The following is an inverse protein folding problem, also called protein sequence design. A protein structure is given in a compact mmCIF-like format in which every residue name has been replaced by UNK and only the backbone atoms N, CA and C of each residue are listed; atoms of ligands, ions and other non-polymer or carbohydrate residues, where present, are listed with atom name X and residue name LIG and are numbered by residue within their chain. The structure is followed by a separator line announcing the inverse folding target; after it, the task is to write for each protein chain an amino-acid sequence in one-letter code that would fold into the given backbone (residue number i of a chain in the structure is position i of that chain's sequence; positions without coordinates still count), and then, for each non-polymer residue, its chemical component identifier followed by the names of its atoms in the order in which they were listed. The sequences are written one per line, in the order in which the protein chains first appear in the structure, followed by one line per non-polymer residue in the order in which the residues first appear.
data_IF_743522915178
#
_entry.id   IF_743522915178
#
_cell.length_a   1.000
_cell.length_b   1.000
_cell.length_c   1.000
_cell.angle_alpha   90.00
_cell.angle_beta   90.00
_cell.angle_gamma   90.00
#
_symmetry.space_group_name_H-M   'P 1'
#
loop_
_entity.id
_entity.type
_entity.pdbx_description
1 polymer ?
#
# COMPACT_ATOMS: atom_id res chain seq x y z
N UNK A 1 7.73 -8.74 2.63
CA UNK A 1 8.23 -7.86 1.43
C UNK A 1 7.99 -6.52 2.56
N UNK A 2 8.66 -5.66 3.05
CA UNK A 2 8.31 -3.95 3.50
C UNK A 2 8.57 -3.43 2.30
N UNK A 3 7.66 -2.38 2.39
CA UNK A 3 7.62 -1.16 1.39
C UNK A 3 8.85 -0.21 1.59
N UNK A 4 9.42 -0.37 2.31
CA UNK A 4 10.99 0.58 2.35
C UNK A 4 12.07 -0.33 2.43
N UNK A 5 12.30 -1.78 1.70
CA UNK A 5 13.57 -1.96 1.41
C UNK A 5 13.95 -1.61 -0.38
N UNK A 6 14.89 -0.60 0.28
CA UNK A 6 15.95 -0.27 -0.86
C UNK A 6 17.60 -0.09 0.08
N UNK A 7 18.23 0.06 -1.34
CA UNK A 7 20.03 -0.08 -0.29
C UNK A 7 20.40 0.44 0.57
N UNK A 8 20.10 1.96 0.08
CA UNK A 8 20.66 2.99 1.60
C UNK A 8 19.61 3.00 2.84
N UNK A 9 18.69 1.99 2.93
CA UNK A 9 17.62 2.02 4.05
C UNK A 9 17.85 0.83 4.59
N UNK A 10 18.71 -0.60 4.30
CA UNK A 10 18.10 -1.94 5.16
C UNK A 10 18.89 -1.68 6.42
N UNK A 11 19.54 -1.34 7.21
CA UNK A 11 19.80 -1.17 8.53
C UNK A 11 18.62 -0.44 8.94
N UNK A 12 17.85 0.31 8.21
CA UNK A 12 16.59 0.61 9.05
C UNK A 12 15.49 0.32 9.20
N UNK A 13 15.41 -0.96 8.35
CA UNK A 13 14.00 -2.04 8.28
C UNK A 13 14.74 -2.86 9.69
N UNK A 14 13.05 -3.05 10.25
CA UNK A 14 13.07 -4.30 11.33
C UNK A 14 12.98 -5.20 10.43
N UNK A 15 14.14 -6.58 10.83
CA UNK A 15 14.07 -7.71 10.56
C UNK A 15 12.75 -8.39 10.95
N UNK A 16 12.21 -8.49 12.07
CA UNK A 16 10.84 -8.88 12.52
C UNK A 16 9.69 -9.10 12.29
N UNK A 17 9.10 -8.22 11.09
CA UNK A 17 8.46 -7.80 10.61
C UNK A 17 7.61 -9.06 9.89
N UNK A 18 6.46 -9.04 9.88
CA UNK A 18 5.52 -10.45 9.46
C UNK A 18 5.79 -10.68 7.66
N UNK A 19 5.96 -11.20 7.11
CA UNK A 19 6.38 -11.60 6.19
C UNK A 19 5.07 -11.42 4.93
N UNK A 20 3.75 -11.84 5.45
CA UNK A 20 2.71 -12.59 5.09
C UNK A 20 3.09 -13.41 3.67
N UNK A 21 3.23 -14.20 3.85
CA UNK A 21 3.10 -15.41 2.95
C UNK A 21 1.88 -16.01 2.38
N UNK A 22 1.10 -16.50 1.68
CA UNK A 22 -0.42 -16.80 0.82
C UNK A 22 -0.41 -18.04 2.16
N UNK A 23 -1.85 -17.73 2.33
CA UNK A 23 -2.18 -18.66 3.26
C UNK A 23 -3.66 -18.23 3.35
N UNK A 24 -4.56 -19.22 2.97
CA UNK A 24 -6.04 -19.75 2.66
C UNK A 24 -6.89 -19.07 3.78
N UNK A 25 -5.92 -20.71 5.03
CA UNK A 25 -6.38 -20.86 5.97
C UNK A 25 -6.49 -19.69 7.09
N UNK A 26 -5.53 -19.01 6.99
CA UNK A 26 -5.34 -17.78 8.16
C UNK A 26 -6.24 -16.94 7.70
N UNK A 27 -6.40 -16.49 6.02
CA UNK A 27 -7.03 -15.60 5.75
C UNK A 27 -8.44 -16.06 5.98
N UNK A 28 -9.52 -17.27 5.89
CA UNK A 28 -10.50 -17.69 6.29
C UNK A 28 -10.34 -17.36 7.84
N UNK A 29 -9.41 -17.92 8.85
CA UNK A 29 -9.79 -17.47 10.14
C UNK A 29 -9.93 -15.92 11.02
N UNK A 30 -8.93 -15.08 10.14
CA UNK A 30 -8.97 -13.43 9.91
C UNK A 30 -10.55 -13.21 9.67
N UNK A 31 -10.62 -13.41 8.70
CA UNK A 31 -12.54 -12.98 8.29
C UNK A 31 -13.49 -13.86 8.99
N UNK A 32 -13.04 -14.57 9.68
CA UNK A 32 -14.22 -15.38 10.48
C UNK A 32 -13.91 -14.53 11.67
N UNK A 33 -13.34 -14.29 12.48
CA UNK A 33 -13.10 -13.37 13.80
C UNK A 33 -13.02 -11.86 13.62
N UNK A 34 -13.30 -11.37 11.89
CA UNK A 34 -13.71 -10.55 11.88
C UNK A 34 -14.97 -10.06 11.73
N UNK A 35 -16.05 -11.37 11.48
CA UNK A 35 -17.69 -11.51 11.35
C UNK A 35 -18.19 -11.92 10.67
N UNK A 36 -16.98 -12.05 9.32
CA UNK A 36 -17.86 -12.79 8.07
C UNK A 36 -18.14 -14.15 7.99
N UNK A 37 -18.94 -14.62 8.70
CA UNK A 37 -18.80 -15.79 9.27
C UNK A 37 -20.95 -16.36 8.57
N UNK A 38 -21.62 -15.37 7.67
CA UNK A 38 -22.83 -15.63 7.24
C UNK A 38 -22.19 -16.30 6.05
N UNK A 39 -23.60 -16.88 5.32
CA UNK A 39 -23.35 -16.91 3.99
C UNK A 39 -24.90 -16.26 3.59
N UNK A 40 -25.42 -16.30 1.99
CA UNK A 40 -26.56 -15.38 1.51
C UNK A 40 -27.36 -15.63 1.94
N UNK A 41 -28.55 -16.24 2.37
CA UNK A 41 -29.17 -16.73 3.26
C UNK A 41 -29.03 -16.15 4.59
N UNK A 42 -28.48 -15.40 4.76
CA UNK A 42 -27.96 -15.19 6.31
C UNK A 42 -27.86 -16.37 7.55
N UNK A 43 -27.55 -17.93 6.95
CA UNK A 43 -27.19 -18.72 8.13
C UNK A 43 -25.28 -18.88 7.92
N UNK A 44 -25.38 -19.95 8.79
CA UNK A 44 -23.75 -20.23 8.96
C UNK A 44 -22.89 -20.76 7.31
N UNK A 45 -21.62 -20.07 7.70
CA UNK A 45 -21.10 -19.98 6.74
C UNK A 45 -20.59 -21.38 6.67
N UNK A 46 -20.19 -21.86 5.17
CA UNK A 46 -19.54 -23.24 5.18
C UNK A 46 -18.49 -23.29 3.97
N UNK A 47 -17.33 -23.58 3.82
CA UNK A 47 -16.57 -23.76 2.41
C UNK A 47 -17.62 -24.14 0.96
N UNK A 48 -17.59 -23.67 0.42
CA UNK A 48 -18.48 -23.81 -0.69
C UNK A 48 -19.84 -22.77 -1.12
N UNK A 49 -20.10 -22.22 -0.06
CA UNK A 49 -21.23 -21.11 -0.33
C UNK A 49 -20.62 -20.18 -0.90
N UNK A 50 -19.92 -19.90 -1.79
CA UNK A 50 -19.28 -18.99 -2.42
C UNK A 50 -18.73 -17.60 -1.42
N UNK A 51 -19.27 -16.61 -1.40
CA UNK A 51 -19.40 -15.23 -1.10
C UNK A 51 -19.08 -14.87 0.38
N UNK A 52 -18.49 -14.90 1.35
CA UNK A 52 -19.15 -14.70 2.81
C UNK A 52 -19.95 -13.25 2.91
N UNK A 53 -20.86 -13.50 4.22
CA UNK A 53 -21.67 -12.14 4.18
C UNK A 53 -21.44 -11.63 5.76
N UNK A 54 -21.68 -10.36 6.74
CA UNK A 54 -21.78 -10.07 7.72
C UNK A 54 -22.71 -9.17 8.18
N UNK A 55 -23.37 -9.03 8.84
CA UNK A 55 -24.16 -8.35 9.01
C UNK A 55 -23.43 -6.34 9.83
N UNK A 56 -24.47 -5.82 9.16
CA UNK A 56 -23.59 -4.85 9.47
C UNK A 56 -24.61 -3.64 9.36
N UNK A 57 -25.01 -3.12 10.11
CA UNK A 57 -26.69 -2.09 10.69
C UNK A 57 -27.57 -2.74 10.23
N UNK A 58 -27.69 -3.75 10.85
CA UNK A 58 -29.04 -4.64 10.55
C UNK A 58 -28.92 -5.46 8.97
N UNK A 59 -28.19 -5.01 8.16
CA UNK A 59 -28.42 -5.65 6.42
C UNK A 59 -27.06 -6.72 6.52
N UNK A 60 -27.61 -7.33 5.79
CA UNK A 60 -26.84 -8.77 5.16
C UNK A 60 -25.56 -8.52 4.58
N UNK A 61 -24.09 -7.82 4.33
CA UNK A 61 -23.64 -7.38 3.53
C UNK A 61 -22.69 -8.20 3.06
N UNK A 62 -22.18 -8.60 1.68
CA UNK A 62 -21.35 -9.54 1.26
C UNK A 62 -20.07 -8.85 1.04
N UNK A 63 -19.04 -9.90 1.35
CA UNK A 63 -17.42 -9.54 1.12
C UNK A 63 -17.55 -9.85 -0.25
N UNK A 64 -17.31 -8.07 -0.77
CA UNK A 64 -17.17 -7.82 -2.19
C UNK A 64 -15.96 -7.09 -2.21
N UNK A 65 -14.99 -6.83 -3.22
CA UNK A 65 -13.42 -6.18 -2.84
C UNK A 65 -13.84 -5.22 -4.81
N UNK A 66 -14.05 -4.31 -4.46
CA UNK A 66 -14.86 -3.20 -5.68
C UNK A 66 -13.43 -2.90 -5.93
N UNK A 67 -12.36 -3.39 -6.93
CA UNK A 67 -11.06 -3.03 -7.47
C UNK A 67 -10.96 -1.72 -8.60
N UNK A 68 -10.43 -0.73 -8.78
CA UNK A 68 -10.51 0.13 -9.73
C UNK A 68 -9.04 -0.06 -10.27
N UNK A 69 -9.10 -0.36 -11.25
CA UNK A 69 -7.16 -0.66 -11.77
C UNK A 69 -7.38 -0.03 -13.58
N UNK A 70 -6.11 0.28 -13.87
CA UNK A 70 -5.95 0.75 -15.24
C UNK A 70 -5.49 -0.65 -16.12
N UNK A 71 -5.96 -0.09 -17.75
CA UNK A 71 -5.81 -0.76 -18.85
C UNK A 71 -4.58 -0.31 -18.95
N UNK A 72 -3.95 -1.85 -19.84
CA UNK A 72 -2.49 -1.62 -20.67
C UNK A 72 -1.90 -1.76 -19.24
N UNK A 73 -1.74 -2.29 -17.52
CA UNK A 73 -0.99 -2.46 -17.02
C UNK A 73 -0.78 -3.67 -16.57
N UNK A 74 0.74 -4.32 -16.90
CA UNK A 74 1.20 -5.37 -16.75
C UNK A 74 0.68 -5.98 -15.00
N UNK A 75 0.75 -5.51 -14.40
CA UNK A 75 0.69 -5.40 -13.12
C UNK A 75 -1.11 -5.75 -12.63
N UNK A 76 -1.38 -5.33 -13.07
CA UNK A 76 -3.40 -4.91 -12.99
C UNK A 76 -3.80 -6.35 -14.07
N UNK A 77 -2.69 -6.32 -14.93
CA UNK A 77 -3.37 -7.96 -15.84
C UNK A 77 -2.86 -9.22 -14.96
N UNK A 78 -1.57 -8.91 -13.94
CA UNK A 78 -0.74 -10.35 -13.25
C UNK A 78 -1.89 -10.33 -11.94
N UNK A 79 -2.42 -8.91 -11.36
CA UNK A 79 -3.25 -9.14 -10.44
C UNK A 79 -4.60 -9.90 -11.07
N UNK A 80 -5.40 -9.63 -12.08
CA UNK A 80 -6.34 -9.96 -12.48
C UNK A 80 -6.39 -11.48 -12.74
N UNK A 81 -5.39 -12.16 -13.25
CA UNK A 81 -5.29 -13.70 -13.37
C UNK A 81 -4.92 -14.35 -12.04
N UNK A 82 -4.07 -13.42 -10.44
CA UNK A 82 -4.56 -14.47 -9.66
C UNK A 82 -5.31 -14.21 -8.90
N UNK A 83 -5.62 -13.37 -8.47
CA UNK A 83 -6.35 -12.97 -7.24
C UNK A 83 -7.75 -13.86 -6.94
N UNK A 84 -8.96 -13.18 -8.18
CA UNK A 84 -9.91 -13.93 -8.34
C UNK A 84 -10.26 -15.07 -7.57
N UNK A 85 -9.16 -16.27 -8.09
CA UNK A 85 -9.30 -17.68 -7.37
C UNK A 85 -9.09 -17.67 -6.03
N UNK A 86 -8.01 -16.97 -5.64
CA UNK A 86 -7.29 -17.01 -4.71
C UNK A 86 -8.38 -16.39 -3.47
N UNK A 87 -8.63 -15.33 -3.87
CA UNK A 87 -9.89 -14.87 -2.92
C UNK A 87 -11.66 -15.67 -2.85
N UNK A 88 -11.96 -15.87 -4.10
CA UNK A 88 -12.48 -16.97 -3.79
C UNK A 88 -12.91 -18.20 -3.17
N UNK A 89 -11.50 -18.95 -2.91
CA UNK A 89 -11.14 -19.93 -2.00
C UNK A 89 -11.45 -19.57 -0.19
N UNK A 90 -11.21 -18.36 -0.39
CA UNK A 90 -11.06 -17.75 1.17
C UNK A 90 -12.98 -16.86 1.49
N UNK A 91 -13.73 -17.04 0.56
CA UNK A 91 -14.67 -16.12 0.59
C UNK A 91 -15.22 -15.15 0.11
N UNK A 92 -14.05 -14.38 -0.47
CA UNK A 92 -14.30 -13.13 -1.60
C UNK A 92 -14.99 -13.35 -2.44
N UNK A 93 -15.10 -11.91 -2.66
CA UNK A 93 -15.80 -11.66 -4.18
C UNK A 93 -14.35 -10.82 -4.67
N UNK A 94 -14.03 -11.05 -5.39
CA UNK A 94 -13.28 -10.03 -6.70
C UNK A 94 -14.39 -9.22 -7.84
N UNK A 95 -14.40 -7.83 -8.01
CA UNK A 95 -15.27 -6.87 -8.84
C UNK A 95 -14.37 -6.16 -9.06
N UNK A 96 -13.38 -6.76 -10.65
CA UNK A 96 -12.52 -5.35 -11.11
C UNK A 96 -13.24 -4.44 -12.26
N UNK A 97 -12.85 -3.26 -11.83
CA UNK A 97 -13.32 -1.95 -12.92
C UNK A 97 -12.09 -1.95 -13.49
N UNK A 98 -12.07 -1.43 -14.86
CA UNK A 98 -10.72 -1.44 -15.46
C UNK A 98 -11.64 0.24 -16.19
N UNK A 99 -10.17 1.26 -16.12
CA UNK A 99 -10.60 2.62 -16.41
C UNK A 99 -9.15 3.18 -17.20
N UNK A 100 -8.95 4.33 -17.68
CA UNK A 100 -7.93 5.01 -17.79
C UNK A 100 -7.14 5.46 -16.12
N UNK A 101 -6.13 5.80 -16.34
CA UNK A 101 -5.90 6.45 -15.19
C UNK A 101 -5.97 7.65 -14.96
N UNK A 102 -6.30 8.94 -15.39
CA UNK A 102 -6.99 9.78 -14.79
C UNK A 102 -8.25 9.81 -14.26
N UNK A 103 -8.74 8.80 -14.38
CA UNK A 103 -10.11 8.76 -14.05
C UNK A 103 -10.06 7.69 -12.68
N UNK A 104 -9.09 6.82 -12.87
CA UNK A 104 -8.89 5.95 -11.63
C UNK A 104 -7.77 6.93 -10.04
N UNK A 105 -7.13 8.37 -11.00
CA UNK A 105 -6.40 8.57 -9.70
C UNK A 105 -7.51 9.95 -9.14
N UNK A 106 -8.74 10.10 -10.01
CA UNK A 106 -9.72 10.56 -9.01
C UNK A 106 -10.22 10.03 -8.52
N UNK A 107 -10.95 8.94 -8.90
CA UNK A 107 -11.64 7.95 -7.71
C UNK A 107 -10.44 7.47 -6.24
N UNK A 108 -9.33 7.77 -6.05
CA UNK A 108 -8.23 7.50 -5.43
C UNK A 108 -8.55 8.59 -4.86
N UNK A 109 -8.31 9.88 -4.94
CA UNK A 109 -8.78 11.57 -4.32
C UNK A 109 -9.78 11.35 -3.65
N UNK A 110 -10.83 11.31 -4.40
CA UNK A 110 -12.00 10.59 -3.61
C UNK A 110 -12.96 9.49 -3.14
N UNK A 111 -11.69 8.43 -2.65
CA UNK A 111 -12.30 7.20 -2.36
C UNK A 111 -13.58 7.12 -1.23
N UNK A 112 -13.41 8.01 -0.46
CA UNK A 112 -14.65 7.85 0.55
C UNK A 112 -16.08 8.12 -0.33
N UNK A 113 -16.33 8.48 -1.41
CA UNK A 113 -17.41 8.97 -2.21
C UNK A 113 -17.52 7.93 -3.46
N UNK A 114 -16.36 7.01 -3.65
CA UNK A 114 -16.59 5.98 -4.66
C UNK A 114 -16.99 4.42 -3.57
N UNK A 115 -17.78 4.03 -4.75
CA UNK A 115 -17.64 2.42 -4.38
C UNK A 115 -16.45 1.57 -3.95
N UNK A 116 -15.25 2.21 -4.62
CA UNK A 116 -14.25 1.15 -4.89
C UNK A 116 -13.32 0.80 -3.50
N UNK A 117 -12.73 0.21 -2.92
CA UNK A 117 -12.29 -0.28 -1.55
C UNK A 117 -10.85 -0.80 -2.14
N UNK A 118 -10.41 -0.98 -3.47
CA UNK A 118 -8.85 -1.27 -3.39
C UNK A 118 -8.51 -0.92 -5.20
N UNK A 119 -7.30 -0.21 -4.91
CA UNK A 119 -6.56 0.15 -6.19
C UNK A 119 -5.25 -0.22 -5.80
N UNK A 120 -4.98 -0.39 -7.44
CA UNK A 120 -3.12 -0.72 -7.25
C UNK A 120 -2.16 0.68 -8.03
N UNK A 121 -1.41 1.12 -7.71
CA UNK A 121 -0.38 2.57 -7.57
C UNK A 121 0.59 2.32 -7.57
N UNK A 122 1.81 3.12 -8.15
CA UNK A 122 2.86 2.89 -7.55
C UNK A 122 3.47 3.82 -7.38
N UNK A 123 4.95 4.07 -6.19
CA UNK A 123 4.77 5.40 -4.81
C UNK A 123 6.36 4.93 -5.62
N UNK A 124 7.14 6.25 -5.15
CA UNK A 124 8.60 6.38 -4.64
C UNK A 124 8.46 6.59 -3.15
N UNK A 125 9.87 6.26 -3.05
CA UNK A 125 10.18 6.79 -1.86
C UNK A 125 11.33 7.68 -1.65
N UNK A 126 11.70 8.50 -0.81
CA UNK A 126 13.01 9.32 -0.42
C UNK A 126 13.60 9.28 0.53
N UNK A 127 14.41 9.17 0.98
CA UNK A 127 15.19 8.96 2.12
C UNK A 127 14.68 9.59 3.42
N UNK A 128 14.22 10.98 2.84
CA UNK A 128 13.30 12.08 3.86
C UNK A 128 11.55 11.74 4.29
N UNK A 129 11.65 10.61 4.05
CA UNK A 129 10.02 9.99 3.77
C UNK A 129 9.73 10.77 5.39
N UNK A 130 8.14 11.25 5.58
CA UNK A 130 7.86 11.54 6.64
C UNK A 130 5.94 11.12 6.83
N UNK A 131 5.84 10.31 7.12
CA UNK A 131 4.69 9.46 7.13
C UNK A 131 3.42 9.87 8.16
N UNK A 132 3.41 11.10 8.64
CA UNK A 132 2.63 11.45 9.84
C UNK A 132 1.43 11.86 9.01
N UNK A 133 1.71 12.61 8.07
CA UNK A 133 0.34 13.56 7.10
C UNK A 133 -0.39 12.44 6.45
N UNK A 134 0.36 11.07 5.88
CA UNK A 134 -0.59 10.14 5.12
C UNK A 134 -0.94 9.23 6.25
N UNK A 135 -1.09 9.07 7.37
CA UNK A 135 -2.09 8.66 8.25
C UNK A 135 -2.36 9.23 9.27
N UNK A 136 -2.72 10.92 9.10
CA UNK A 136 -3.21 11.53 9.94
C UNK A 136 -4.80 11.42 10.04
N UNK A 137 -5.15 11.65 11.32
CA UNK A 137 -6.73 11.64 11.53
C UNK A 137 -7.35 13.29 11.25
N UNK A 138 -6.48 13.98 10.91
CA UNK A 138 -6.85 15.41 10.59
C UNK A 138 -7.66 15.64 8.93
N UNK A 139 -8.77 16.18 9.03
CA UNK A 139 -9.74 15.91 7.94
C UNK A 139 -9.44 16.56 6.43
N UNK A 140 -8.44 17.57 6.87
CA UNK A 140 -8.00 18.24 5.82
C UNK A 140 -6.70 17.23 5.18
N UNK A 141 -6.31 16.22 5.17
CA UNK A 141 -5.64 15.23 4.63
C UNK A 141 -6.40 14.13 3.91
N UNK A 142 -7.50 13.81 4.53
CA UNK A 142 -8.09 12.71 3.92
C UNK A 142 -8.51 13.00 2.55
N UNK A 143 -8.25 11.96 1.45
CA UNK A 143 -8.63 12.05 0.22
C UNK A 143 -7.30 13.30 -0.56
N UNK A 144 -6.03 13.83 0.50
CA UNK A 144 -5.43 14.78 -0.32
C UNK A 144 -3.79 14.11 0.30
N UNK A 145 -3.95 13.32 1.07
CA UNK A 145 -2.33 12.94 1.39
C UNK A 145 -2.42 11.61 2.08
N UNK A 146 -3.71 11.77 3.03
CA UNK A 146 -4.15 10.11 3.59
C UNK A 146 -5.34 9.23 2.50
N UNK A 147 -4.52 8.95 1.67
CA UNK A 147 -4.95 8.42 0.14
C UNK A 147 -6.04 7.22 0.92
N UNK A 148 -5.21 6.34 1.40
CA UNK A 148 -6.18 5.45 1.89
C UNK A 148 -7.16 5.37 2.60
N UNK A 149 -7.69 6.44 3.10
CA UNK A 149 -8.18 6.85 4.37
C UNK A 149 -8.37 6.11 5.43
N UNK A 150 -7.43 5.98 5.40
CA UNK A 150 -7.67 5.14 7.15
C UNK A 150 -7.65 5.78 8.26
N UNK A 151 -8.40 5.27 8.60
CA UNK A 151 -8.34 6.47 10.15
C UNK A 151 -8.35 5.45 11.50
N UNK A 152 -6.98 4.89 11.82
CA UNK A 152 -6.61 4.09 12.99
C UNK A 152 -6.02 4.97 13.97
N UNK A 153 -5.92 5.29 15.04
CA UNK A 153 -5.00 6.04 16.24
C UNK A 153 -3.71 5.27 16.24
N UNK A 154 -3.37 4.13 16.27
CA UNK A 154 -1.89 3.87 16.35
C UNK A 154 -1.34 4.21 15.56
N UNK A 155 -1.69 3.65 13.90
CA UNK A 155 -0.93 4.05 13.25
C UNK A 155 -0.36 5.61 13.01
N UNK A 156 -1.79 6.18 13.60
CA UNK A 156 -1.51 7.94 13.11
C UNK A 156 -0.40 8.57 14.25
N UNK A 157 -0.53 7.72 15.73
CA UNK A 157 0.57 7.96 16.43
C UNK A 157 1.63 7.61 16.70
N UNK A 158 1.66 6.67 15.99
CA UNK A 158 3.49 5.62 15.23
C UNK A 158 4.01 6.67 14.23
N UNK A 159 3.06 6.85 13.15
CA UNK A 159 3.75 7.96 12.08
C UNK A 159 4.07 9.60 12.79
N UNK A 160 3.33 9.82 13.51
CA UNK A 160 3.05 11.42 14.18
C UNK A 160 4.65 11.77 15.17
N UNK A 161 4.62 10.41 15.56
CA UNK A 161 6.54 10.27 16.90
C UNK A 161 7.55 10.78 15.91
N UNK A 162 7.56 10.22 14.90
CA UNK A 162 8.64 10.17 14.13
C UNK A 162 9.20 12.15 14.22
N UNK A 163 7.69 12.53 13.97
CA UNK A 163 8.14 14.27 13.92
C UNK A 163 8.55 15.13 14.50
N UNK A 164 8.41 14.10 15.96
CA UNK A 164 8.92 15.24 17.51
C UNK A 164 10.33 14.54 17.82
N UNK A 165 11.04 13.84 17.23
CA UNK A 165 12.24 13.61 17.70
C UNK A 165 13.52 14.77 16.87
N UNK A 166 13.99 15.16 18.12
CA UNK A 166 15.07 15.84 17.62
C UNK A 166 16.22 15.38 16.66
N UNK A 167 16.50 16.11 15.47
CA UNK A 167 17.22 16.15 14.35
C UNK A 167 18.55 14.97 14.15
N UNK A 168 19.33 15.13 15.99
CA UNK A 168 20.53 14.78 16.70
C UNK A 168 20.43 13.26 17.20
N UNK A 169 18.73 12.84 17.48
CA UNK A 169 18.64 11.86 18.03
C UNK A 169 18.39 10.94 17.13
N UNK A 170 19.60 10.43 16.40
CA UNK A 170 19.41 9.17 15.54
C UNK A 170 18.83 7.89 16.37
N UNK A 171 19.54 7.47 17.37
CA UNK A 171 18.95 6.28 18.40
C UNK A 171 17.85 6.22 18.23
N UNK A 172 16.84 7.19 18.62
CA UNK A 172 15.63 8.12 18.89
C UNK A 172 14.85 7.62 17.32
N UNK A 173 15.06 8.35 16.69
CA UNK A 173 15.28 8.09 15.13
C UNK A 173 14.41 6.11 14.93
N UNK A 174 15.66 5.91 14.78
CA UNK A 174 15.82 4.18 14.43
C UNK A 174 14.64 3.90 15.30
N UNK A 175 14.52 3.79 17.10
CA UNK A 175 13.07 3.42 17.57
C UNK A 175 12.42 3.34 17.19
N UNK A 176 11.52 4.75 17.02
CA UNK A 176 10.50 5.17 16.53
C UNK A 176 10.17 4.60 15.08
N UNK A 177 11.14 4.92 14.43
CA UNK A 177 11.11 3.94 12.92
C UNK A 177 10.77 2.65 12.64
N UNK A 178 11.33 1.94 13.73
CA UNK A 178 11.14 0.46 13.47
C UNK A 178 9.69 0.19 14.16
N UNK A 179 9.21 1.00 15.21
CA UNK A 179 8.12 0.88 15.76
C UNK A 179 6.87 1.48 14.80
N UNK A 180 6.82 2.00 13.63
CA UNK A 180 6.06 2.71 12.97
C UNK A 180 6.14 1.24 11.93
N UNK A 181 7.32 0.68 11.26
CA UNK A 181 7.11 0.19 10.54
C UNK A 181 6.44 -1.67 11.00
N UNK A 182 5.99 -2.08 12.28
CA UNK A 182 5.58 -2.64 13.28
C UNK A 182 4.11 -2.39 13.02
N UNK A 183 3.45 -1.07 13.56
CA UNK A 183 1.88 -0.51 13.51
C UNK A 183 1.98 -1.09 12.03
N UNK A 184 2.55 -0.19 10.89
CA UNK A 184 2.61 -0.41 9.75
C UNK A 184 2.15 -1.68 9.18
N UNK A 185 3.39 -2.64 9.54
CA UNK A 185 2.93 -3.79 8.95
C UNK A 185 1.71 -4.84 9.19
N UNK A 186 1.39 -4.53 10.94
CA UNK A 186 0.03 -5.02 11.77
C UNK A 186 -0.90 -4.33 10.66
N UNK A 187 -0.96 -3.38 10.43
CA UNK A 187 -2.73 -2.62 9.95
C UNK A 187 -2.73 -2.91 8.93
N UNK A 188 -1.58 -3.17 7.82
CA UNK A 188 -1.47 -3.15 6.37
C UNK A 188 -2.30 -2.28 5.61
N UNK A 189 -2.06 -0.74 5.67
CA UNK A 189 -2.82 0.25 4.81
C UNK A 189 -2.56 0.20 3.59
N UNK A 190 -1.26 -0.84 2.96
CA UNK A 190 -0.50 -1.10 1.83
C UNK A 190 -0.52 -2.51 1.54
N UNK A 191 -0.93 -2.77 0.24
CA UNK A 191 -0.11 -4.10 0.03
C UNK A 191 1.22 -4.45 -0.56
N UNK A 192 2.06 -4.17 -0.70
CA UNK A 192 3.90 -4.22 -1.19
C UNK A 192 3.95 -5.33 -2.06
N UNK A 193 3.72 -5.38 -3.87
CA UNK A 193 3.91 -5.99 -4.52
C UNK A 193 5.06 -6.34 -4.79
N UNK A 194 6.16 -5.15 -5.31
CA UNK A 194 7.52 -5.71 -5.46
C UNK A 194 8.03 -4.05 -5.09
N UNK A 195 9.54 -4.18 -5.90
CA UNK A 195 10.25 -2.64 -6.03
C UNK A 195 10.90 -3.25 -7.05
N UNK A 196 11.18 -1.72 -7.88
CA UNK A 196 11.88 -1.42 -8.97
C UNK A 196 13.07 -0.64 -9.02
N UNK A 197 13.91 -1.04 -9.57
CA UNK A 197 15.48 -0.57 -9.82
C UNK A 197 15.33 0.69 -11.04
N UNK A 198 15.33 1.99 -10.84
CA UNK A 198 15.96 2.61 -12.08
C UNK A 198 17.25 2.33 -12.63
N UNK A 199 16.93 1.89 -13.92
CA UNK A 199 18.13 1.96 -14.99
C UNK A 199 18.29 3.46 -16.07
N UNK A 200 19.10 4.20 -16.02
CA UNK A 200 19.75 5.23 -16.59
C UNK A 200 19.92 5.29 -17.84
N UNK A 201 19.93 5.01 -18.86
CA UNK A 201 20.92 4.53 -20.05
C UNK A 201 21.26 6.30 -21.29
N UNK A 202 22.66 6.19 -21.23
CA UNK A 202 23.16 7.89 -21.88
C UNK A 202 24.21 7.14 -22.67
N UNK A 203 24.20 7.88 -23.63
CA UNK A 203 25.33 8.25 -24.14
C UNK A 203 27.02 8.20 -23.78
N UNK A 204 27.75 7.43 -24.15
CA UNK A 204 29.15 7.44 -23.11
C UNK A 204 29.65 9.12 -23.80
N UNK A 205 29.45 10.05 -23.94
CA UNK A 205 29.86 11.04 -24.24
C UNK A 205 28.73 11.92 -23.40
N UNK A 206 28.25 11.73 -22.48
CA UNK A 206 27.51 12.35 -21.54
C UNK A 206 28.63 11.90 -20.51
N UNK A 207 28.71 13.28 -19.87
CA UNK A 207 29.67 12.99 -18.98
C UNK A 207 29.38 14.00 -17.17
N UNK A 208 29.64 13.67 -16.14
CA UNK A 208 29.30 14.09 -14.95
C UNK A 208 28.04 13.89 -14.75
N UNK A 209 27.53 13.03 -15.08
CA UNK A 209 25.76 12.25 -14.71
C UNK A 209 25.71 11.47 -13.39
N UNK A 210 25.32 12.06 -12.49
CA UNK A 210 25.51 11.37 -11.32
C UNK A 210 23.94 11.40 -10.79
N UNK A 211 23.29 10.76 -10.73
CA UNK A 211 21.77 10.50 -10.08
C UNK A 211 22.33 9.41 -8.48
N UNK A 212 21.63 10.07 -7.44
CA UNK A 212 21.66 9.00 -5.85
C UNK A 212 19.62 9.00 -5.61
N UNK A 213 20.47 8.40 -4.53
CA UNK A 213 18.48 8.60 -3.80
C UNK A 213 18.09 9.79 -2.92
N UNK A 214 19.07 10.92 -2.94
CA UNK A 214 19.01 12.14 -2.55
C UNK A 214 18.85 12.85 -4.05
N UNK A 215 19.43 12.98 -4.54
CA UNK A 215 19.55 13.83 -6.07
C UNK A 215 18.91 12.62 -7.03
N UNK A 216 18.01 13.59 -7.39
CA UNK A 216 17.05 12.76 -9.01
C UNK A 216 17.87 13.49 -10.18
N UNK A 217 17.01 13.15 -11.40
CA UNK A 217 18.00 13.47 -12.86
C UNK A 217 17.87 14.85 -12.95
N UNK A 218 17.18 15.55 -12.32
CA UNK A 218 16.97 17.01 -12.73
C UNK A 218 18.49 17.67 -12.07
N UNK A 219 18.82 17.15 -10.67
CA UNK A 219 20.48 17.68 -10.27
C UNK A 219 21.03 17.66 -10.71
N UNK A 220 21.17 16.05 -11.54
CA UNK A 220 22.52 15.20 -12.04
C UNK A 220 22.57 15.93 -13.59
N UNK A 221 21.54 16.57 -13.88
CA UNK A 221 21.49 17.61 -15.14
C UNK A 221 22.30 18.73 -15.36
N UNK A 222 22.19 19.49 -14.24
CA UNK A 222 22.87 20.36 -13.69
C UNK A 222 24.55 20.49 -13.65
N UNK A 223 25.21 19.10 -13.50
CA UNK A 223 26.34 18.92 -13.53
C UNK A 223 26.76 18.12 -14.80
N UNK A 224 26.17 17.92 -15.38
CA UNK A 224 26.12 16.90 -16.72
C UNK A 224 26.80 17.60 -17.80
N UNK A 225 27.28 17.19 -18.93
CA UNK A 225 28.14 17.77 -20.08
C UNK A 225 28.05 16.65 -20.99
N UNK A 226 28.85 17.00 -22.47
CA UNK A 226 28.42 16.40 -23.38
C UNK A 226 30.10 16.49 -24.32
N UNK A 227 30.42 15.84 -23.88
CA UNK A 227 32.34 15.41 -24.99
C UNK A 227 31.60 15.61 -26.60
N UNK A 228 33.05 16.15 -27.39
CA UNK A 228 32.86 16.22 -28.90
C UNK A 228 32.99 14.27 -29.21
#
# INVERSE_FOLDING_TARGET
MSQWEYAESKDWIDENLNPYEKNIETAKQILAEDGWTLNAEGGEYKDGDGTRYKEVDGELKPLVIQWCNTEANPVSELLSTMLPEAMAEAGMELQATITDFPTMLNAVDHAGETVYNMYNLATGFSLQHSPWYYYSLDEQYLGTLNQNWIQDQELADAALALKSIPADDKEGWLTAWQNYQKVWNEKMPNIPLYSDEYHDFFSPKLQGWESTAIWDWSQALVEAWVTE
#
